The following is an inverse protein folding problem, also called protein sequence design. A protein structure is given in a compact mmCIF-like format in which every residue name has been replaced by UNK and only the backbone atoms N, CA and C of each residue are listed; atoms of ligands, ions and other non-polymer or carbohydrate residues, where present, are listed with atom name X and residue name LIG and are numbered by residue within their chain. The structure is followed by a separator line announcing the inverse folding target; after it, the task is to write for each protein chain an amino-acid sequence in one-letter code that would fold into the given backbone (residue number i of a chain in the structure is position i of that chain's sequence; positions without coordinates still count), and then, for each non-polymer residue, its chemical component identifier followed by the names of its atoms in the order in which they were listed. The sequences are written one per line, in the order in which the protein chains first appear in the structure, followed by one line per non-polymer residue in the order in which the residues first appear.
data_IF_947720589941
#
_entry.id   IF_947720589941
#
_cell.length_a   1.000
_cell.length_b   1.000
_cell.length_c   1.000
_cell.angle_alpha   90.00
_cell.angle_beta   90.00
_cell.angle_gamma   90.00
#
_symmetry.space_group_name_H-M   'P 1'
#
loop_
_entity.id
_entity.type
_entity.pdbx_description
1 polymer ?
#
# COMPACT_ATOMS: atom_id res chain seq x y z
N UNK A 1 -10.19 -65.25 -41.94
CA UNK A 1 -9.78 -64.59 -40.59
C UNK A 1 -10.01 -63.33 -41.88
N UNK A 2 -10.51 -62.17 -41.20
CA UNK A 2 -10.98 -61.38 -41.37
C UNK A 2 -10.44 -60.10 -40.36
N UNK A 3 -9.59 -59.35 -40.39
CA UNK A 3 -9.18 -58.36 -39.27
C UNK A 3 -9.76 -57.39 -39.59
N UNK A 4 -10.53 -56.24 -38.18
CA UNK A 4 -10.96 -55.36 -37.87
C UNK A 4 -10.12 -54.18 -37.74
N UNK A 5 -9.88 -53.86 -38.53
CA UNK A 5 -9.30 -52.31 -38.65
C UNK A 5 -9.69 -51.39 -37.31
N UNK A 6 -9.12 -51.41 -36.03
CA UNK A 6 -9.00 -50.60 -35.11
C UNK A 6 -8.51 -48.78 -35.64
N UNK A 7 -9.20 -48.04 -35.85
CA UNK A 7 -8.74 -46.67 -35.76
C UNK A 7 -8.18 -46.01 -34.73
N UNK A 8 -7.07 -45.66 -34.51
CA UNK A 8 -6.84 -44.86 -33.07
C UNK A 8 -7.67 -43.43 -33.44
N UNK A 9 -8.30 -43.24 -31.83
CA UNK A 9 -9.00 -42.13 -31.54
C UNK A 9 -7.92 -41.21 -31.58
N UNK A 10 -7.79 -39.78 -32.14
CA UNK A 10 -6.94 -38.92 -31.77
C UNK A 10 -7.33 -38.19 -30.49
N UNK A 11 -6.12 -37.42 -29.66
CA UNK A 11 -6.93 -36.78 -28.04
C UNK A 11 -6.99 -35.66 -28.30
N UNK A 12 -8.39 -34.79 -28.33
CA UNK A 12 -9.08 -34.22 -28.73
C UNK A 12 -7.74 -32.83 -28.15
N UNK A 13 -7.71 -31.90 -28.51
CA UNK A 13 -7.23 -30.47 -28.03
C UNK A 13 -7.67 -29.90 -27.05
N UNK A 14 -6.72 -29.87 -26.06
CA UNK A 14 -7.39 -28.97 -24.64
C UNK A 14 -7.72 -27.71 -24.58
N UNK A 15 -8.87 -27.09 -24.33
CA UNK A 15 -9.62 -25.67 -24.67
C UNK A 15 -8.47 -25.02 -23.68
N UNK A 16 -7.65 -24.18 -23.99
CA UNK A 16 -6.91 -22.87 -23.62
C UNK A 16 -8.32 -21.54 -24.29
N UNK A 17 -9.49 -21.61 -22.62
CA UNK A 17 -10.10 -20.50 -23.47
C UNK A 17 -9.58 -18.75 -22.98
N UNK A 18 -9.57 -17.91 -24.10
CA UNK A 18 -8.72 -16.50 -23.81
C UNK A 18 -9.67 -15.64 -22.06
N UNK A 19 -11.10 -16.50 -22.19
CA UNK A 19 -11.76 -15.68 -21.26
C UNK A 19 -11.36 -15.49 -19.87
N UNK A 20 -10.17 -16.75 -19.12
CA UNK A 20 -10.04 -16.96 -17.70
C UNK A 20 -9.24 -15.78 -17.83
N UNK A 21 -8.20 -15.46 -18.48
CA UNK A 21 -7.33 -14.07 -18.44
C UNK A 21 -7.63 -13.26 -18.25
N UNK A 22 -9.19 -12.50 -19.01
CA UNK A 22 -9.47 -11.29 -18.23
C UNK A 22 -9.22 -11.23 -16.86
N UNK A 23 -10.31 -11.85 -15.85
CA UNK A 23 -10.20 -11.75 -14.62
C UNK A 23 -8.85 -11.70 -13.97
N UNK A 24 -7.75 -12.55 -14.36
CA UNK A 24 -6.55 -12.62 -13.70
C UNK A 24 -5.86 -11.47 -13.92
N UNK A 25 -5.48 -10.88 -15.45
CA UNK A 25 -5.18 -9.43 -15.32
C UNK A 25 -5.54 -8.74 -14.75
N UNK A 26 -6.79 -8.31 -14.39
CA UNK A 26 -7.59 -6.77 -14.16
C UNK A 26 -7.45 -7.47 -12.34
N UNK A 27 -6.92 -8.97 -11.46
CA UNK A 27 -6.81 -9.24 -10.55
C UNK A 27 -5.28 -8.34 -9.99
N UNK A 28 -4.54 -8.88 -10.93
CA UNK A 28 -3.43 -8.49 -11.09
C UNK A 28 -2.74 -6.74 -11.50
N UNK A 29 -3.52 -5.80 -11.37
CA UNK A 29 -3.68 -4.50 -11.95
C UNK A 29 -4.60 -3.88 -11.14
N UNK A 30 -5.72 -4.33 -10.44
CA UNK A 30 -5.88 -3.57 -9.12
C UNK A 30 -4.70 -4.47 -7.88
N UNK A 31 -4.44 -5.32 -7.65
CA UNK A 31 -3.05 -5.66 -6.91
C UNK A 31 -2.46 -4.90 -7.02
N UNK A 32 -1.82 -3.92 -7.92
CA UNK A 32 -0.66 -3.01 -8.50
C UNK A 32 -1.10 -1.63 -8.22
N UNK A 33 -2.22 -1.81 -8.38
CA UNK A 33 -3.12 -0.07 -7.69
C UNK A 33 -3.10 -0.07 -6.61
N UNK A 34 -3.32 -1.12 -5.42
CA UNK A 34 -4.04 -0.94 -4.32
C UNK A 34 -2.15 -1.03 -3.48
N UNK A 35 -1.01 -1.24 -4.43
CA UNK A 35 0.03 -1.10 -3.77
C UNK A 35 0.55 0.29 -4.34
N UNK A 36 -0.31 1.27 -4.33
CA UNK A 36 0.55 2.49 -4.70
C UNK A 36 1.63 2.50 -5.46
N UNK A 37 1.25 2.55 -6.84
CA UNK A 37 2.84 2.54 -8.00
C UNK A 37 3.58 3.80 -7.88
N UNK A 38 3.50 4.78 -7.25
CA UNK A 38 4.20 5.69 -7.03
C UNK A 38 5.68 5.50 -5.94
N UNK A 39 4.70 4.95 -4.77
CA UNK A 39 5.42 4.57 -3.70
C UNK A 39 6.01 3.44 -3.85
N UNK A 40 6.07 2.57 -4.86
CA UNK A 40 6.90 0.98 -5.65
C UNK A 40 8.50 1.91 -6.24
N UNK A 41 7.73 3.06 -7.06
CA UNK A 41 9.03 3.57 -8.10
C UNK A 41 10.09 3.82 -6.92
N UNK A 42 9.88 4.78 -5.78
CA UNK A 42 10.39 5.39 -4.49
C UNK A 42 11.04 4.51 -4.43
N UNK A 43 10.64 2.96 -3.89
CA UNK A 43 11.84 1.79 -3.50
C UNK A 43 12.12 1.09 -4.22
N UNK A 44 12.36 1.15 -4.99
CA UNK A 44 13.23 0.65 -6.27
C UNK A 44 13.92 1.57 -6.44
N UNK A 45 14.03 2.78 -7.13
CA UNK A 45 14.86 3.75 -6.69
C UNK A 45 15.55 3.84 -5.83
N UNK A 46 15.41 3.53 -4.41
CA UNK A 46 16.39 3.49 -2.96
C UNK A 46 16.98 2.53 -3.20
N UNK A 47 16.41 1.30 -3.73
CA UNK A 47 17.35 -0.28 -3.49
C UNK A 47 18.47 0.11 -4.33
N UNK A 48 18.37 0.78 -6.05
CA UNK A 48 18.99 0.42 -7.09
C UNK A 48 20.30 1.84 -6.25
N UNK A 49 19.99 2.70 -5.96
CA UNK A 49 20.45 3.62 -5.12
C UNK A 49 21.64 3.12 -4.06
N UNK A 50 21.27 2.44 -3.69
CA UNK A 50 21.69 2.21 -2.43
C UNK A 50 22.86 0.66 -3.12
N UNK A 51 22.39 -0.49 -3.45
CA UNK A 51 23.36 -0.66 -4.30
C UNK A 51 24.50 -0.74 -5.26
N UNK A 52 24.33 0.57 -5.62
CA UNK A 52 24.86 1.07 -6.65
C UNK A 52 26.28 2.28 -5.60
N UNK A 53 25.79 2.83 -4.87
CA UNK A 53 26.74 3.25 -3.73
C UNK A 53 27.52 2.12 -3.11
N UNK A 54 27.16 0.87 -2.75
CA UNK A 54 27.60 0.07 -1.86
C UNK A 54 28.82 -0.64 -2.54
N UNK A 55 28.22 -0.94 -4.37
CA UNK A 55 29.23 -1.14 -5.21
C UNK A 55 29.93 -0.29 -5.47
N UNK A 56 30.11 0.86 -5.69
CA UNK A 56 30.75 2.35 -6.12
C UNK A 56 31.91 2.25 -4.45
N UNK A 57 31.95 1.96 -3.04
CA UNK A 57 32.56 2.49 -2.27
C UNK A 57 33.54 0.68 -1.88
N UNK A 58 32.67 -0.22 -2.33
CA UNK A 58 33.61 -1.29 -2.41
C UNK A 58 34.69 -1.25 -3.86
N UNK A 59 34.71 -0.56 -4.48
CA UNK A 59 35.29 -0.61 -6.02
C UNK A 59 34.96 -2.05 -7.01
N UNK A 60 33.25 -2.49 -6.70
CA UNK A 60 32.81 -3.53 -7.66
C UNK A 60 32.62 -3.29 -8.55
N UNK A 61 32.58 -4.34 -9.54
CA UNK A 61 31.55 -3.77 -11.05
C UNK A 61 30.50 -4.47 -10.42
N UNK A 62 29.11 -3.63 -10.77
CA UNK A 62 28.00 -4.25 -10.58
C UNK A 62 27.11 -5.57 -11.80
N UNK A 63 27.36 -6.43 -10.94
CA UNK A 63 26.51 -8.00 -11.60
C UNK A 63 25.00 -6.92 -11.78
N UNK A 64 24.51 -6.92 -13.38
CA UNK A 64 23.22 -6.43 -13.17
C UNK A 64 22.36 -7.38 -13.36
N UNK A 65 22.87 -8.61 -13.30
CA UNK A 65 21.64 -9.66 -13.20
C UNK A 65 21.31 -9.94 -11.49
N UNK A 66 22.21 -9.52 -10.85
CA UNK A 66 22.26 -10.09 -9.20
C UNK A 66 21.51 -8.48 -8.90
N UNK A 67 21.45 -7.29 -9.47
CA UNK A 67 20.88 -6.42 -8.84
C UNK A 67 19.50 -6.43 -9.69
N UNK A 68 19.58 -7.01 -10.74
CA UNK A 68 18.20 -7.10 -11.28
C UNK A 68 16.96 -8.27 -10.80
N UNK A 69 17.96 -9.06 -9.96
CA UNK A 69 17.37 -10.01 -8.85
C UNK A 69 16.71 -9.33 -7.57
N UNK A 70 17.70 -8.25 -7.48
CA UNK A 70 17.23 -7.94 -6.49
C UNK A 70 16.43 -6.83 -6.13
N UNK A 71 16.07 -6.10 -7.38
CA UNK A 71 15.22 -5.11 -7.53
C UNK A 71 13.64 -5.23 -7.49
N UNK A 72 14.00 -7.07 -7.99
CA UNK A 72 12.66 -7.60 -8.07
C UNK A 72 11.97 -8.22 -7.01
N UNK A 73 13.34 -8.68 -6.05
CA UNK A 73 12.95 -9.18 -4.75
C UNK A 73 12.67 -8.54 -3.75
N UNK A 74 13.15 -6.79 -3.96
CA UNK A 74 12.51 -5.93 -3.32
C UNK A 74 11.07 -5.45 -3.69
N UNK A 75 10.86 -4.99 -4.64
CA UNK A 75 9.33 -4.68 -5.31
C UNK A 75 8.64 -5.76 -4.90
N UNK A 76 9.05 -6.63 -5.15
CA UNK A 76 7.54 -8.24 -4.60
C UNK A 76 7.52 -7.88 -3.52
N UNK A 77 8.41 -7.93 -2.66
CA UNK A 77 8.64 -7.24 -0.84
C UNK A 77 7.66 -5.95 -0.50
N UNK A 78 7.57 -5.33 -1.30
CA UNK A 78 6.83 -3.68 -1.16
C UNK A 78 5.40 -4.19 -1.53
N UNK A 79 5.25 -4.24 -2.70
CA UNK A 79 3.85 -4.70 -3.24
C UNK A 79 3.35 -5.55 -2.04
N UNK A 80 4.12 -6.67 -1.37
CA UNK A 80 3.79 -7.38 -0.50
C UNK A 80 2.34 -6.78 0.96
N UNK A 81 3.68 -6.05 1.19
CA UNK A 81 3.43 -5.21 2.60
C UNK A 81 2.36 -4.02 2.16
N UNK A 82 2.40 -3.10 1.35
CA UNK A 82 1.59 -2.67 1.12
C UNK A 82 -0.07 -3.16 0.24
N UNK A 83 -0.36 -4.49 -0.02
CA UNK A 83 -1.77 -4.92 0.01
C UNK A 83 -1.82 -5.10 1.20
N UNK A 84 -0.63 -5.62 1.89
CA UNK A 84 -1.27 -6.60 3.32
C UNK A 84 -1.93 -4.85 4.41
N UNK A 85 -1.35 -3.68 3.73
CA UNK A 85 -1.50 -2.79 4.82
C UNK A 85 -3.23 -2.13 4.31
N UNK A 86 -3.50 -2.54 2.77
CA UNK A 86 -4.75 -2.23 2.21
C UNK A 86 -5.95 -3.08 3.38
N UNK A 87 -5.40 -4.47 3.47
CA UNK A 87 -5.98 -5.33 3.90
C UNK A 87 -6.65 -5.12 5.60
N UNK A 88 -5.42 -4.87 5.80
CA UNK A 88 -5.93 -4.24 7.79
C UNK A 88 -6.11 -3.11 7.71
N UNK A 89 -6.26 -1.72 6.93
CA UNK A 89 -6.84 -0.87 6.82
C UNK A 89 -8.26 -0.47 6.23
N UNK A 90 -8.73 -1.90 5.88
CA UNK A 90 -9.81 -1.82 4.56
C UNK A 90 -11.01 -1.32 5.58
N UNK A 91 -11.58 -1.38 7.03
CA UNK A 91 -12.46 -1.03 7.56
C UNK A 91 -12.34 0.02 7.77
N UNK A 92 -11.56 1.09 8.15
CA UNK A 92 -10.81 2.63 8.21
C UNK A 92 -11.19 3.19 6.52
N UNK A 93 -10.54 2.64 5.36
CA UNK A 93 -10.57 3.02 3.80
C UNK A 93 -11.74 2.70 3.92
N UNK A 94 -13.00 1.98 4.19
CA UNK A 94 -14.22 2.18 3.81
C UNK A 94 -14.99 3.33 4.39
N UNK A 95 -14.60 3.22 5.89
CA UNK A 95 -15.23 4.15 6.29
C UNK A 95 -15.02 5.99 5.69
N UNK A 96 -14.05 6.11 5.16
CA UNK A 96 -13.48 7.01 4.77
C UNK A 96 -13.88 7.19 3.46
N UNK A 97 -14.69 6.51 2.90
CA UNK A 97 -14.99 6.14 1.06
C UNK A 97 -13.79 6.21 0.33
N UNK A 98 -12.79 5.33 0.75
CA UNK A 98 -11.54 5.34 -0.36
C UNK A 98 -12.12 4.82 -1.81
N UNK A 99 -11.15 5.33 -2.69
CA UNK A 99 -11.33 4.87 -3.73
C UNK A 99 -10.38 3.59 -4.22
N UNK A 100 -9.82 3.37 -3.33
CA UNK A 100 -8.67 2.32 -3.27
C UNK A 100 -9.58 0.88 -3.81
N UNK A 101 -8.77 -0.04 -4.83
CA UNK A 101 -9.49 -1.44 -4.95
C UNK A 101 -10.33 -1.90 -3.97
N UNK A 102 -9.40 -2.25 -2.68
CA UNK A 102 -10.12 -3.12 -2.06
C UNK A 102 -11.17 -2.26 -1.41
N UNK A 103 -11.30 -1.26 -0.91
CA UNK A 103 -11.97 -0.14 -0.10
C UNK A 103 -13.81 -0.16 -0.75
N UNK A 104 -13.19 0.30 -2.13
CA UNK A 104 -13.66 -0.16 -3.31
C UNK A 104 -14.90 -1.40 -3.74
N UNK A 105 -14.68 -2.30 -3.26
CA UNK A 105 -14.39 -3.47 -4.07
C UNK A 105 -14.16 -4.42 -4.86
N UNK A 106 -13.50 -3.29 -6.00
CA UNK A 106 -13.15 -3.45 -7.45
C UNK A 106 -12.04 -4.80 -6.91
N UNK A 107 -11.27 -5.19 -6.16
CA UNK A 107 -10.43 -6.22 -5.81
C UNK A 107 -11.07 -6.92 -4.55
N UNK A 108 -11.31 -8.09 -4.40
CA UNK A 108 -12.13 -9.05 -3.73
C UNK A 108 -10.50 -9.25 -2.55
N UNK A 109 -10.89 -9.49 -1.00
CA UNK A 109 -9.78 -9.42 0.15
C UNK A 109 -9.31 -10.75 0.26
N UNK A 110 -10.04 -11.97 -0.42
CA UNK A 110 -9.16 -13.16 -0.55
C UNK A 110 -8.48 -13.01 -1.84
N UNK A 111 -8.31 -12.69 -2.69
CA UNK A 111 -7.76 -12.35 -3.47
C UNK A 111 -6.14 -11.31 -3.11
N UNK A 112 -6.25 -10.00 -2.42
CA UNK A 112 -5.34 -9.64 -1.86
C UNK A 112 -4.59 -10.62 -0.81
N UNK A 113 -5.07 -11.15 -0.34
CA UNK A 113 -4.24 -12.36 0.76
C UNK A 113 -3.75 -13.07 0.36
N UNK A 114 -3.99 -13.58 -0.91
CA UNK A 114 -3.34 -14.57 -1.56
C UNK A 114 -2.38 -13.51 -2.71
N UNK A 115 -2.61 -12.55 -2.93
CA UNK A 115 -1.68 -11.95 -3.38
C UNK A 115 -0.17 -11.21 -2.30
N UNK A 116 -0.62 -11.06 -1.18
CA UNK A 116 0.25 -10.70 -0.28
C UNK A 116 1.17 -12.14 -0.10
N UNK A 117 0.60 -13.08 -0.21
CA UNK A 117 1.57 -14.43 0.34
C UNK A 117 2.41 -14.79 -1.23
N UNK A 118 2.02 -14.68 -2.06
CA UNK A 118 2.55 -15.19 -3.69
C UNK A 118 3.43 -13.63 -3.78
N UNK A 119 3.43 -12.74 -3.43
CA UNK A 119 4.33 -11.60 -3.37
C UNK A 119 5.80 -11.65 -2.33
N UNK A 120 4.88 -11.94 -1.05
CA UNK A 120 6.15 -12.40 -0.39
C UNK A 120 6.97 -13.27 -0.41
N UNK A 121 6.67 -14.82 -1.04
CA UNK A 121 7.10 -15.67 -1.35
C UNK A 121 7.88 -15.11 -2.69
N UNK A 122 7.75 -14.39 -3.33
CA UNK A 122 8.27 -14.21 -4.60
C UNK A 122 9.78 -13.47 -4.14
N UNK A 123 9.38 -12.11 -3.31
CA UNK A 123 10.35 -11.44 -2.89
C UNK A 123 11.75 -12.29 -1.87
N UNK A 124 11.00 -13.19 -0.95
CA UNK A 124 12.08 -14.18 -0.33
C UNK A 124 12.99 -14.74 -1.83
N UNK A 125 12.57 -15.76 -2.67
CA UNK A 125 13.08 -16.42 -3.91
C UNK A 125 13.98 -15.54 -4.55
N UNK A 126 13.29 -14.25 -5.03
CA UNK A 126 13.79 -13.67 -6.01
C UNK A 126 15.28 -12.81 -4.42
N UNK A 127 15.08 -12.71 -3.88
CA UNK A 127 16.41 -12.54 -2.62
C UNK A 127 17.28 -13.24 -2.27
N UNK A 128 16.96 -14.59 -2.22
CA UNK A 128 17.98 -15.81 -1.90
C UNK A 128 18.65 -15.59 -3.16
N UNK A 129 17.86 -15.86 -4.51
CA UNK A 129 18.92 -15.80 -5.94
C UNK A 129 19.84 -14.63 -6.16
N UNK A 130 19.44 -13.45 -5.56
CA UNK A 130 20.41 -12.05 -5.61
C UNK A 130 21.36 -12.24 -4.41
N UNK A 131 21.20 -12.28 -3.39
CA UNK A 131 22.35 -12.62 -2.65
C UNK A 131 21.48 -12.85 -1.03
N UNK A 132 22.43 -13.36 -0.18
CA UNK A 132 22.06 -13.38 1.09
C UNK A 132 21.58 -12.05 2.18
N UNK A 133 22.39 -11.29 1.68
CA UNK A 133 22.36 -9.69 2.45
C UNK A 133 20.72 -9.04 1.77
N UNK A 134 20.35 -9.29 0.29
CA UNK A 134 18.93 -8.99 -0.27
C UNK A 134 17.68 -9.68 0.51
N UNK A 135 18.20 -11.32 0.78
CA UNK A 135 17.24 -11.97 1.28
C UNK A 135 16.94 -11.32 2.76
N UNK A 136 18.02 -11.59 3.46
CA UNK A 136 18.02 -10.61 4.78
C UNK A 136 17.11 -9.53 4.90
N UNK A 137 17.56 -8.56 4.03
CA UNK A 137 16.83 -7.58 4.29
C UNK A 137 14.97 -7.31 3.50
N UNK A 138 14.95 -8.30 2.76
CA UNK A 138 13.84 -8.31 2.32
C UNK A 138 12.76 -8.90 3.34
N UNK A 139 13.37 -10.07 4.00
CA UNK A 139 12.37 -10.64 5.29
C UNK A 139 12.72 -9.73 6.51
N UNK A 140 13.24 -9.14 6.38
CA UNK A 140 13.23 -7.75 7.71
C UNK A 140 12.15 -6.65 7.38
N UNK A 141 11.96 -6.70 5.90
CA UNK A 141 11.10 -5.29 5.55
C UNK A 141 9.68 -5.62 6.10
N UNK A 142 9.49 -7.11 5.46
CA UNK A 142 8.40 -7.78 5.49
C UNK A 142 8.14 -8.19 6.79
N UNK A 143 8.72 -8.43 8.21
CA UNK A 143 8.30 -8.76 9.05
C UNK A 143 8.31 -7.02 9.44
N UNK A 144 8.60 -6.01 9.98
CA UNK A 144 8.57 -4.84 10.00
C UNK A 144 6.99 -4.33 9.47
N UNK A 145 6.80 -4.44 8.43
CA UNK A 145 6.28 -4.02 7.54
C UNK A 145 4.32 -4.43 8.13
N UNK A 146 4.67 -5.94 8.24
CA UNK A 146 3.50 -6.83 8.74
C UNK A 146 3.36 -6.70 10.30
N UNK A 147 4.52 -6.16 11.60
CA UNK A 147 4.41 -5.80 12.47
C UNK A 147 3.87 -4.31 12.72
N UNK A 148 3.99 -3.31 11.62
CA UNK A 148 3.40 -2.00 11.42
C UNK A 148 1.93 -1.84 11.28
N UNK A 149 1.42 -2.69 10.07
CA UNK A 149 -0.11 -2.56 10.04
C UNK A 149 -0.64 -4.15 10.80
N UNK A 150 -0.11 -4.80 11.20
CA UNK A 150 -0.82 -5.67 12.55
C UNK A 150 -1.96 -4.61 13.31
N UNK A 151 -3.48 -4.88 13.53
CA UNK A 151 -4.12 -4.32 14.04
C UNK A 151 -3.50 -4.01 15.51
N UNK A 152 -3.03 -3.03 16.23
CA UNK A 152 -3.50 -2.96 17.62
C UNK A 152 -3.94 -3.85 18.58
N UNK A 153 -3.47 -4.88 19.64
CA UNK A 153 -4.11 -5.53 20.95
C UNK A 153 -6.00 -4.81 20.86
N UNK A 154 -6.76 -5.86 20.50
CA UNK A 154 -8.62 -4.80 21.00
C UNK A 154 -8.28 -3.97 21.77
N UNK A 155 -8.46 -2.84 22.43
CA UNK A 155 -8.60 -2.35 23.59
C UNK A 155 -9.39 -3.10 24.65
N UNK A 156 -8.33 -3.41 25.58
CA UNK A 156 -8.80 -4.07 26.68
C UNK A 156 -10.06 -3.41 27.24
N UNK A 157 -11.50 -4.25 27.53
CA UNK A 157 -12.81 -3.25 27.24
C UNK A 157 -13.23 -2.71 28.80
N UNK A 158 -12.53 -1.57 28.99
CA UNK A 158 -12.66 -0.61 30.07
C UNK A 158 -13.58 -0.25 29.14
N UNK A 159 -14.98 -0.10 30.12
CA UNK A 159 -15.74 1.02 29.52
C UNK A 159 -15.42 2.40 29.19
N UNK A 160 -15.44 2.94 28.47
CA UNK A 160 -15.72 4.09 28.10
C UNK A 160 -16.04 5.17 29.08
N UNK A 161 -15.62 6.31 29.57
CA UNK A 161 -16.35 7.25 30.31
C UNK A 161 -17.69 7.62 29.92
N UNK A 162 -18.41 7.74 30.54
CA UNK A 162 -20.03 7.89 30.61
C UNK A 162 -19.78 9.29 29.84
N UNK A 163 -20.86 9.56 28.62
CA UNK A 163 -21.31 10.33 27.75
C UNK A 163 -21.72 11.37 28.74
N UNK A 164 -20.97 13.05 28.48
CA UNK A 164 -21.29 14.33 29.38
C UNK A 164 -23.01 14.51 29.09
N UNK A 165 -23.01 14.61 30.76
CA UNK A 165 -24.62 14.65 30.60
C UNK A 165 -25.32 15.89 30.08
N UNK A 166 -26.08 15.96 29.53
CA UNK A 166 -26.58 17.48 28.48
C UNK A 166 -26.93 18.14 28.76
N UNK A 167 -26.05 19.14 28.50
CA UNK A 167 -25.52 20.79 28.82
C UNK A 167 -27.31 20.89 29.08
N UNK A 168 -27.56 22.14 30.34
CA UNK A 168 -28.99 22.25 30.56
C UNK A 168 -29.08 23.36 29.25
N UNK A 169 -30.28 23.69 29.50
CA UNK A 169 -31.43 24.11 28.50
C UNK A 169 -30.38 25.91 28.25
N UNK A 170 -30.11 26.11 27.69
CA UNK A 170 -29.64 27.42 27.38
C UNK A 170 -31.02 28.46 27.38
N UNK A 171 -30.83 29.24 28.44
CA UNK A 171 -31.89 30.35 28.88
C UNK A 171 -32.20 31.67 27.93
N UNK A 172 -33.08 31.54 27.35
CA UNK A 172 -33.61 32.39 26.16
C UNK A 172 -33.01 33.82 26.43
N UNK A 173 -31.66 34.52 25.92
CA UNK A 173 -30.99 35.44 26.33
C UNK A 173 -32.04 36.59 25.24
N UNK A 174 -32.49 37.19 25.58
CA UNK A 174 -33.83 38.82 25.34
C UNK A 174 -32.34 39.33 24.58
N UNK A 175 -32.53 39.60 23.45
CA UNK A 175 -31.33 40.55 22.74
C UNK A 175 -31.01 41.51 23.34
N UNK A 176 -30.09 42.36 23.62
CA UNK A 176 -29.52 43.55 24.03
C UNK A 176 -29.17 44.30 22.61
N UNK A 177 -30.38 45.23 22.02
CA UNK A 177 -29.59 46.14 21.99
C UNK A 177 -28.71 47.15 20.60
N UNK A 178 -29.05 47.22 19.37
CA UNK A 178 -27.78 47.45 18.15
C UNK A 178 -27.17 48.61 18.83
N UNK A 179 -25.53 48.20 18.42
CA UNK A 179 -24.36 49.21 18.57
C UNK A 179 -24.93 50.79 17.68
N UNK A 180 -24.53 51.30 17.91
CA UNK A 180 -24.23 52.68 17.26
C UNK A 180 -22.94 52.17 15.97
N UNK A 181 -23.53 53.30 14.64
CA UNK A 181 -22.23 53.01 13.94
C UNK A 181 -20.57 53.12 14.12
N UNK A 182 -19.74 52.51 13.86
CA UNK A 182 -18.48 52.47 13.89
C UNK A 182 -17.55 53.70 12.90
N UNK A 183 -16.68 54.32 13.37
CA UNK A 183 -16.29 55.35 13.52
C UNK A 183 -15.06 54.50 12.42
N UNK A 184 -14.60 54.76 10.94
CA UNK A 184 -13.37 54.13 10.06
C UNK A 184 -12.03 54.63 10.33
N UNK A 185 -11.35 53.63 11.13
CA UNK A 185 -10.00 53.77 11.16
C UNK A 185 -9.34 53.48 9.95
N UNK A 186 -8.17 54.28 9.67
CA UNK A 186 -7.23 54.37 8.57
C UNK A 186 -7.08 52.99 8.09
N UNK A 187 -6.58 52.88 6.67
CA UNK A 187 -6.07 51.71 6.40
C UNK A 187 -4.44 51.12 6.76
N UNK A 188 -4.34 50.01 7.37
CA UNK A 188 -2.84 49.39 7.57
C UNK A 188 -2.10 49.59 6.16
N UNK A 189 -1.00 49.43 6.70
CA UNK A 189 -0.20 49.55 5.26
C UNK A 189 0.21 47.55 4.67
N UNK A 190 0.92 47.33 4.33
CA UNK A 190 0.69 45.80 3.77
C UNK A 190 1.68 45.33 4.60
N UNK A 191 1.63 43.98 5.29
CA UNK A 191 2.74 43.17 5.88
C UNK A 191 3.64 42.11 4.90
N UNK A 192 4.76 42.32 5.00
CA UNK A 192 5.74 42.17 4.14
C UNK A 192 5.58 40.09 4.19
N UNK A 193 5.86 39.69 3.18
CA UNK A 193 5.86 38.06 2.49
C UNK A 193 6.81 37.60 3.58
N UNK A 194 7.85 38.17 4.37
CA UNK A 194 8.66 37.18 4.23
C UNK A 194 9.49 37.22 6.12
N UNK A 195 8.99 36.54 6.74
CA UNK A 195 9.57 36.25 8.16
C UNK A 195 8.72 34.78 8.38
N UNK A 196 9.99 33.69 8.50
CA UNK A 196 9.55 32.64 9.15
C UNK A 196 8.93 31.17 8.63
N UNK A 197 10.00 30.46 8.12
CA UNK A 197 9.61 29.21 8.64
C UNK A 197 11.40 28.17 8.62
N UNK A 198 11.93 28.59 8.91
CA UNK A 198 13.11 27.68 9.96
C UNK A 198 12.85 27.01 10.78
N UNK A 199 12.27 25.77 10.95
CA UNK A 199 12.32 24.96 12.01
C UNK A 199 11.62 23.57 11.56
N UNK A 200 12.35 22.24 11.20
CA UNK A 200 12.49 20.88 11.77
C UNK A 200 13.74 20.15 11.15
N UNK A 201 14.83 20.20 12.40
CA UNK A 201 14.22 19.21 13.25
C UNK A 201 14.29 18.26 13.19
#
# INVERSE_FOLDING_TARGET
MSQVLVSPSSPAPVPTDPGHLRPVARTVRDCLREARPLVQVMFVLRFVTGALLTASAAHHRVDLLHLLLGAVAWWAATVSVYIFNGVSDLREDRANRSERPLASGQLGESAARRAVALTALAGLVFGCAAGWEVAESAAVFLVLGYVYSAPPSPPSAAPGPPPPSPAPPRGRRTSPESPPPAVRSPPRPPSSPWSSRSAWG
#
